data_IF_208759240384
#
_entry.id   IF_208759240384
#
_cell.length_a   1.000
_cell.length_b   1.000
_cell.length_c   1.000
_cell.angle_alpha   90.00
_cell.angle_beta   90.00
_cell.angle_gamma   90.00
#
_symmetry.space_group_name_H-M   'P 1'
#
loop_
_entity.id
_entity.type
_entity.pdbx_description
1 polymer ?
#
# COMPACT_ATOMS: atom_id res chain seq x y z
N UNK A 1 -19.39 -8.23 -11.78
CA UNK A 1 -20.52 -8.79 -11.60
C UNK A 1 -20.09 -9.00 -9.68
N UNK A 2 -20.99 -8.24 -8.77
CA UNK A 2 -20.56 -8.44 -7.45
C UNK A 2 -21.95 -9.57 -7.00
N UNK A 3 -21.31 -10.29 -6.32
CA UNK A 3 -21.53 -11.68 -5.37
C UNK A 3 -21.31 -11.70 -3.63
N UNK A 4 -22.47 -11.88 -3.43
CA UNK A 4 -22.96 -12.01 -1.67
C UNK A 4 -22.47 -12.86 -1.69
N UNK A 5 -22.06 -13.40 -0.77
CA UNK A 5 -21.56 -14.98 0.19
C UNK A 5 -21.71 -15.03 1.66
N UNK A 6 -22.57 -15.81 2.21
CA UNK A 6 -22.61 -15.60 3.89
C UNK A 6 -21.61 -16.15 4.50
N UNK A 7 -21.01 -15.85 5.80
CA UNK A 7 -19.81 -16.09 6.65
C UNK A 7 -18.81 -17.48 6.34
N UNK A 8 -19.59 -18.13 5.99
CA UNK A 8 -19.17 -19.50 5.57
C UNK A 8 -18.09 -19.38 4.37
N UNK A 9 -18.40 -18.67 3.46
CA UNK A 9 -18.23 -18.62 1.79
C UNK A 9 -18.98 -19.28 1.13
N UNK A 10 -20.92 -19.71 1.00
CA UNK A 10 -21.57 -19.89 0.12
C UNK A 10 -22.37 -19.08 -0.13
N UNK A 11 -22.45 -18.75 -1.62
CA UNK A 11 -22.80 -17.63 -2.13
C UNK A 11 -24.83 -17.65 -2.27
N UNK A 12 -24.76 -16.79 -1.24
CA UNK A 12 -26.44 -16.38 -1.96
C UNK A 12 -26.86 -16.25 -2.83
N UNK A 13 -26.36 -15.15 -3.84
CA UNK A 13 -26.57 -14.74 -4.84
C UNK A 13 -25.76 -13.13 -5.52
N UNK A 14 -25.86 -13.04 -7.00
CA UNK A 14 -25.18 -11.71 -7.16
C UNK A 14 -26.50 -10.63 -7.14
N UNK A 15 -25.72 -9.54 -7.01
CA UNK A 15 -26.26 -8.16 -7.19
C UNK A 15 -25.95 -7.62 -8.67
N UNK A 16 -27.58 -7.59 -9.30
CA UNK A 16 -27.70 -7.25 -11.06
C UNK A 16 -26.96 -5.76 -11.18
N UNK A 17 -27.73 -5.06 -10.77
CA UNK A 17 -27.41 -3.31 -10.42
C UNK A 17 -27.06 -2.49 -9.20
N UNK A 18 -25.81 -2.87 -9.07
CA UNK A 18 -24.98 -1.98 -7.99
C UNK A 18 -23.65 -1.50 -8.56
N UNK A 19 -23.75 -0.35 -7.80
CA UNK A 19 -22.12 0.42 -7.79
C UNK A 19 -21.73 0.02 -7.06
N UNK A 20 -19.96 0.21 -7.14
CA UNK A 20 -19.10 -0.52 -5.91
C UNK A 20 -17.72 1.03 -6.27
N UNK A 21 -17.03 1.17 -5.01
CA UNK A 21 -16.43 1.79 -4.59
C UNK A 21 -15.01 0.23 -4.03
N UNK A 22 -13.93 0.13 -4.64
CA UNK A 22 -12.96 -0.93 -3.82
C UNK A 22 -11.59 -0.07 -3.48
N UNK A 23 -11.41 0.36 -2.48
CA UNK A 23 -9.82 1.22 -2.37
C UNK A 23 -9.01 -0.25 -1.57
N UNK A 24 -7.91 -0.36 -2.20
CA UNK A 24 -7.32 -1.39 -1.74
C UNK A 24 -5.40 -1.03 -1.83
N UNK A 25 -4.86 -0.92 -1.29
CA UNK A 25 -3.05 -0.33 -0.69
C UNK A 25 -2.60 -0.17 0.44
N UNK A 26 -1.43 1.17 0.10
CA UNK A 26 -1.12 1.61 1.42
C UNK A 26 -1.83 2.88 2.58
N UNK A 27 -2.65 3.29 1.49
CA UNK A 27 -3.47 4.31 2.52
C UNK A 27 -4.87 3.81 2.63
N UNK A 28 -6.01 3.19 2.16
CA UNK A 28 -7.06 3.10 2.46
C UNK A 28 -7.15 1.43 1.82
N UNK A 29 -8.02 0.35 2.38
CA UNK A 29 -8.34 -0.86 2.53
C UNK A 29 -9.72 -1.23 3.08
N UNK A 30 -10.64 -0.29 2.01
CA UNK A 30 -12.12 0.01 2.30
C UNK A 30 -13.20 -1.16 1.20
N UNK A 31 -14.38 -1.24 0.88
CA UNK A 31 -15.33 -0.67 0.24
C UNK A 31 -16.27 -0.26 0.56
N UNK A 32 -17.11 0.02 -0.56
CA UNK A 32 -18.92 0.27 -0.39
C UNK A 32 -19.00 -0.09 -1.82
N UNK A 33 -20.85 -0.74 -1.46
CA UNK A 33 -21.01 -0.87 -2.60
C UNK A 33 -22.85 -0.63 -2.41
N UNK A 34 -23.17 0.31 -3.28
CA UNK A 34 -24.48 0.09 -3.31
C UNK A 34 -25.37 -0.45 -4.09
N UNK A 35 -26.82 -0.49 -3.58
CA UNK A 35 -27.71 -1.41 -4.13
C UNK A 35 -29.00 -1.02 -4.18
N UNK A 36 -29.94 -1.22 -5.12
CA UNK A 36 -31.35 -0.80 -4.95
C UNK A 36 -31.80 -1.62 -3.08
N UNK A 37 -32.84 -1.19 -2.81
CA UNK A 37 -33.51 -1.53 -1.43
C UNK A 37 -34.11 -2.53 -1.49
N UNK A 38 -34.89 -3.43 -2.65
CA UNK A 38 -35.35 -4.80 -2.86
C UNK A 38 -34.30 -5.52 -2.96
N UNK A 39 -32.95 -5.40 -3.33
CA UNK A 39 -32.09 -6.41 -3.63
C UNK A 39 -31.30 -6.59 -1.76
N UNK A 40 -31.83 -5.77 -1.12
CA UNK A 40 -31.22 -6.06 0.52
C UNK A 40 -31.18 -7.17 1.09
N UNK A 41 -32.54 -7.73 0.96
CA UNK A 41 -33.03 -8.81 2.10
C UNK A 41 -32.60 -10.32 2.58
N UNK A 42 -30.87 -10.24 1.50
CA UNK A 42 -30.43 -11.33 1.94
C UNK A 42 -28.84 -11.37 1.95
N UNK A 43 -28.74 -9.59 2.39
CA UNK A 43 -27.00 -9.54 2.90
C UNK A 43 -27.22 -8.88 4.25
N UNK A 44 -26.61 -9.56 5.10
CA UNK A 44 -26.26 -9.74 6.96
C UNK A 44 -25.21 -9.39 6.81
N UNK A 45 -24.74 -8.40 8.27
CA UNK A 45 -23.29 -8.21 8.90
C UNK A 45 -22.77 -10.00 8.86
N UNK A 46 -21.32 -9.73 8.41
CA UNK A 46 -20.51 -10.89 8.68
C UNK A 46 -20.65 -11.44 6.77
N UNK A 47 -21.42 -10.80 6.03
CA UNK A 47 -21.63 -11.86 4.51
C UNK A 47 -20.28 -11.37 3.84
N UNK A 48 -20.04 -11.83 3.07
CA UNK A 48 -18.75 -11.83 2.33
C UNK A 48 -19.64 -10.97 1.18
N UNK A 49 -19.03 -9.62 0.13
CA UNK A 49 -19.26 -9.39 -1.08
C UNK A 49 -18.22 -9.11 -1.85
N UNK A 50 -17.84 -10.48 -2.73
CA UNK A 50 -16.74 -9.40 -3.89
C UNK A 50 -16.88 -10.02 -5.29
N UNK A 51 -15.74 -9.62 -5.77
CA UNK A 51 -15.75 -9.99 -7.14
C UNK A 51 -14.93 -11.56 -7.43
N UNK A 52 -15.96 -12.26 -7.99
CA UNK A 52 -14.98 -13.00 -8.52
C UNK A 52 -13.67 -13.16 -9.01
N UNK A 53 -12.84 -14.13 -8.47
CA UNK A 53 -11.30 -14.28 -8.66
C UNK A 53 -10.57 -12.93 -8.49
N UNK A 54 -10.70 -12.33 -8.10
CA UNK A 54 -10.28 -10.63 -7.55
C UNK A 54 -9.67 -10.59 -6.10
N UNK A 55 -9.19 -9.64 -6.37
CA UNK A 55 -9.03 -9.10 -4.79
C UNK A 55 -10.29 -8.25 -4.35
N UNK A 56 -11.35 -7.50 -5.51
CA UNK A 56 -12.22 -6.96 -4.64
C UNK A 56 -13.35 -7.70 -4.16
N UNK A 57 -13.16 -7.20 -2.85
CA UNK A 57 -14.30 -7.86 -1.98
C UNK A 57 -13.75 -7.67 -0.41
N UNK A 58 -14.47 -8.36 0.15
CA UNK A 58 -14.64 -7.91 1.80
C UNK A 58 -16.09 -8.32 2.71
N UNK A 59 -15.73 -7.94 3.97
CA UNK A 59 -16.58 -8.98 5.06
C UNK A 59 -17.45 -7.61 5.32
N UNK A 60 -18.80 -7.75 4.94
CA UNK A 60 -19.83 -6.40 5.00
C UNK A 60 -19.68 -5.68 6.95
N UNK A 61 -19.71 -4.60 6.89
CA UNK A 61 -19.48 -4.34 8.57
C UNK A 61 -20.50 -2.73 8.96
N UNK A 62 -20.71 -1.85 8.03
CA UNK A 62 -21.34 -1.26 8.07
C UNK A 62 -22.52 -0.82 6.90
N UNK A 63 -23.66 -0.35 7.02
CA UNK A 63 -25.36 -0.05 6.28
C UNK A 63 -25.65 1.44 6.39
N UNK A 64 -25.27 1.97 5.61
CA UNK A 64 -25.97 2.91 5.33
C UNK A 64 -27.38 2.81 4.17
N UNK A 65 -28.12 3.54 4.81
CA UNK A 65 -29.69 3.80 4.38
C UNK A 65 -30.00 5.11 3.76
N UNK A 66 -30.09 5.05 2.22
CA UNK A 66 -30.95 6.45 1.46
C UNK A 66 -32.33 6.38 1.16
N UNK A 67 -32.97 6.84 2.10
CA UNK A 67 -34.27 6.60 1.40
C UNK A 67 -35.00 7.51 0.19
N UNK A 68 -34.03 8.37 0.45
CA UNK A 68 -34.44 9.71 -0.60
C UNK A 68 -34.10 9.02 -2.19
N UNK A 69 -33.17 8.38 -2.32
CA UNK A 69 -32.62 7.59 -3.57
C UNK A 69 -33.27 6.42 -3.57
N UNK A 70 -33.99 5.68 -2.85
CA UNK A 70 -34.15 4.21 -2.86
C UNK A 70 -32.81 3.18 -3.06
N UNK A 71 -32.14 3.44 -2.51
CA UNK A 71 -30.61 3.01 -1.85
C UNK A 71 -30.18 2.41 -0.83
N UNK A 72 -29.50 1.61 -0.79
CA UNK A 72 -28.82 0.75 0.54
C UNK A 72 -27.32 0.96 -0.29
N UNK A 73 -26.37 1.11 0.89
CA UNK A 73 -24.93 1.01 0.35
C UNK A 73 -24.44 0.09 1.74
N UNK A 74 -23.59 -0.77 1.66
CA UNK A 74 -23.10 -1.32 2.37
C UNK A 74 -21.09 -1.57 2.57
N UNK A 75 -20.75 -1.47 3.32
CA UNK A 75 -19.16 -1.45 3.79
C UNK A 75 -18.23 -1.99 4.31
N UNK A 76 -16.97 -1.92 4.29
CA UNK A 76 -16.28 -2.99 5.12
C UNK A 76 -14.84 -2.73 4.69
N UNK A 77 -14.25 -3.52 5.36
CA UNK A 77 -12.70 -3.83 4.67
C UNK A 77 -12.67 -4.44 4.13
N UNK A 78 -11.70 -4.31 2.94
CA UNK A 78 -11.21 -5.45 2.10
C UNK A 78 -10.37 -6.14 2.45
N UNK A 79 -10.22 -7.20 1.99
CA UNK A 79 -9.40 -8.87 2.51
C UNK A 79 -7.77 -7.86 2.92
N UNK A 80 -7.30 -7.45 1.75
CA UNK A 80 -6.30 -6.23 3.15
C UNK A 80 -6.47 -5.43 3.87
N UNK A 81 -7.65 -4.79 3.93
CA UNK A 81 -7.91 -4.00 5.21
C UNK A 81 -8.16 -5.28 6.17
N UNK A 82 -8.41 -6.38 6.05
CA UNK A 82 -8.49 -7.23 7.40
C UNK A 82 -7.10 -7.82 8.04
N UNK A 83 -6.04 -7.82 6.83
CA UNK A 83 -4.52 -8.25 7.44
C UNK A 83 -4.52 -6.75 8.10
N UNK A 84 -4.66 -5.63 7.54
CA UNK A 84 -4.03 -4.30 8.17
C UNK A 84 -4.45 -4.11 9.57
N UNK A 85 -5.43 -4.83 9.76
CA UNK A 85 -5.93 -4.59 10.78
C UNK A 85 -5.97 -6.19 12.33
N UNK A 86 -5.30 -6.85 11.50
CA UNK A 86 -3.95 -7.91 12.43
C UNK A 86 -2.72 -7.27 12.33
N UNK A 87 -2.11 -7.27 13.99
CA UNK A 87 -1.06 -6.86 14.89
C UNK A 87 0.15 -8.14 14.36
N UNK A 88 1.45 -8.09 14.29
CA UNK A 88 2.44 -8.85 14.53
C UNK A 88 2.95 -8.31 15.72
N UNK A 89 2.78 -9.60 17.10
CA UNK A 89 3.37 -9.55 18.40
C UNK A 89 4.46 -10.46 17.80
N UNK A 90 5.73 -10.16 19.30
CA UNK A 90 6.62 -10.69 19.31
C UNK A 90 6.04 -11.93 20.04
N UNK A 91 6.60 -13.24 19.59
CA UNK A 91 6.42 -14.88 20.47
C UNK A 91 6.70 -14.07 21.94
N UNK A 92 6.25 -15.12 22.79
CA UNK A 92 6.43 -14.79 24.53
C UNK A 92 7.90 -15.41 24.59
N UNK A 93 8.84 -13.99 25.62
CA UNK A 93 9.82 -14.30 25.64
C UNK A 93 10.57 -13.91 24.57
N UNK A 94 10.41 -13.20 23.45
CA UNK A 94 11.26 -12.72 22.47
C UNK A 94 10.96 -11.35 21.97
N UNK A 95 12.09 -10.57 21.79
CA UNK A 95 12.01 -9.30 21.72
C UNK A 95 11.02 -8.87 20.07
N UNK A 96 11.50 -9.38 19.23
CA UNK A 96 11.20 -9.56 17.73
C UNK A 96 10.12 -10.75 17.18
N UNK A 97 9.19 -10.38 16.14
CA UNK A 97 8.44 -11.26 15.54
C UNK A 97 9.82 -11.64 13.77
N UNK A 98 9.58 -12.92 13.73
CA UNK A 98 10.80 -13.43 13.01
C UNK A 98 10.07 -14.85 12.20
N UNK A 99 10.38 -14.99 10.67
CA UNK A 99 10.06 -16.06 10.12
C UNK A 99 11.25 -16.20 8.80
N UNK A 100 11.33 -17.17 8.86
CA UNK A 100 12.45 -18.32 7.79
C UNK A 100 11.58 -19.37 7.13
N UNK A 101 12.37 -19.48 5.56
CA UNK A 101 10.98 -20.77 4.67
C UNK A 101 11.04 -19.99 3.15
N UNK A 102 10.46 -20.78 2.71
CA UNK A 102 9.75 -20.64 1.23
C UNK A 102 8.78 -19.59 1.39
N UNK A 103 9.07 -18.48 0.47
CA UNK A 103 7.82 -17.18 0.87
C UNK A 103 6.58 -17.71 0.85
N UNK A 104 5.88 -18.57 -0.42
CA UNK A 104 4.76 -19.14 0.14
C UNK A 104 4.21 -19.69 1.37
N UNK A 105 5.34 -20.77 1.52
CA UNK A 105 4.59 -21.24 3.06
C UNK A 105 4.81 -19.98 4.10
N UNK A 106 5.95 -19.18 4.13
CA UNK A 106 5.74 -18.30 5.16
C UNK A 106 4.28 -16.90 5.09
N UNK A 107 3.92 -16.99 3.71
CA UNK A 107 2.98 -16.34 3.71
C UNK A 107 1.58 -16.95 4.04
N UNK A 108 1.17 -18.25 3.64
CA UNK A 108 0.38 -19.23 3.67
C UNK A 108 0.26 -19.08 5.58
N UNK A 109 1.34 -18.99 5.99
CA UNK A 109 1.17 -19.73 7.19
C UNK A 109 0.49 -18.59 8.47
N UNK A 110 1.14 -17.52 7.80
CA UNK A 110 1.11 -16.25 8.95
C UNK A 110 -0.52 -15.88 8.31
N UNK A 111 -0.79 -15.85 7.39
CA UNK A 111 -2.43 -15.74 6.97
C UNK A 111 -3.46 -16.86 7.75
N UNK A 112 -3.22 -18.02 7.36
CA UNK A 112 -3.87 -18.98 8.12
C UNK A 112 -4.00 -18.75 9.15
N UNK A 113 -2.91 -18.64 10.22
CA UNK A 113 -2.58 -17.86 11.57
C UNK A 113 -3.40 -16.75 11.87
N UNK A 114 -3.31 -16.01 11.40
CA UNK A 114 -4.57 -14.85 11.87
C UNK A 114 -6.05 -15.32 11.22
N UNK A 115 -6.70 -15.60 10.54
CA UNK A 115 -7.87 -16.40 10.03
C UNK A 115 -7.77 -17.73 9.14
N UNK A 116 -8.06 -18.57 10.09
CA UNK A 116 -7.94 -19.76 9.45
C UNK A 116 -9.23 -20.22 8.75
N UNK A 117 -10.61 -19.63 8.64
CA UNK A 117 -11.49 -20.34 8.06
C UNK A 117 -11.31 -19.36 6.40
N UNK A 118 -10.93 -18.23 6.57
CA UNK A 118 -11.02 -17.09 5.34
C UNK A 118 -10.11 -17.12 4.30
N UNK A 119 -8.72 -17.49 4.93
CA UNK A 119 -7.27 -16.99 4.17
C UNK A 119 -6.76 -18.82 4.16
N UNK A 120 -6.02 -18.85 2.74
CA UNK A 120 -5.31 -19.44 3.04
C UNK A 120 -3.94 -19.07 1.91
N UNK A 121 -2.77 -20.00 2.12
CA UNK A 121 -2.08 -19.81 1.58
C UNK A 121 -1.79 -20.57 -0.02
N UNK A 122 -1.24 -20.04 -0.66
CA UNK A 122 -0.66 -20.86 -2.45
C UNK A 122 0.34 -21.99 -1.92
N UNK A 123 -0.51 -23.22 -2.43
CA UNK A 123 0.81 -24.35 -2.26
C UNK A 123 1.74 -24.56 -3.09
N UNK A 124 1.85 -23.57 -4.45
CA UNK A 124 3.06 -23.50 -5.16
C UNK A 124 3.82 -22.77 -4.73
N UNK A 125 5.10 -23.42 -5.19
CA UNK A 125 6.48 -23.27 -4.35
C UNK A 125 7.01 -22.05 -5.25
N UNK A 126 7.21 -20.73 -5.03
CA UNK A 126 8.01 -19.77 -5.85
C UNK A 126 9.39 -20.27 -5.72
N UNK A 127 10.06 -21.08 -5.28
CA UNK A 127 11.77 -21.65 -5.51
C UNK A 127 12.21 -20.14 -4.69
N UNK A 128 12.18 -19.32 -3.62
CA UNK A 128 12.23 -18.38 -2.99
C UNK A 128 12.11 -18.27 -1.45
N UNK A 129 13.18 -18.12 -0.98
CA UNK A 129 13.33 -18.41 0.70
C UNK A 129 13.71 -17.02 1.06
N UNK A 130 13.11 -16.59 2.01
CA UNK A 130 13.38 -15.35 3.03
C UNK A 130 14.20 -16.32 4.45
N UNK A 131 14.52 -14.96 5.52
CA UNK A 131 14.80 -14.90 6.67
C UNK A 131 14.89 -13.39 7.14
N UNK A 132 13.65 -13.34 7.73
CA UNK A 132 13.04 -11.96 8.00
C UNK A 132 12.29 -12.06 9.23
N UNK A 133 13.17 -10.22 10.35
CA UNK A 133 12.64 -9.80 11.12
C UNK A 133 11.75 -8.89 10.94
N UNK A 134 10.55 -8.95 12.16
CA UNK A 134 9.64 -7.79 11.38
C UNK A 134 9.76 -6.61 12.73
N UNK A 135 9.27 -5.58 12.20
CA UNK A 135 9.09 -4.73 13.26
C UNK A 135 8.44 -5.05 13.95
N UNK A 136 8.37 -4.45 15.35
CA UNK A 136 7.69 -4.89 16.79
C UNK A 136 6.44 -3.93 16.36
N UNK A 137 5.02 -4.98 16.29
CA UNK A 137 3.64 -4.70 16.40
C UNK A 137 2.93 -4.02 14.88
N UNK A 138 4.02 -4.17 14.07
CA UNK A 138 3.96 -4.18 12.95
C UNK A 138 2.21 -4.84 12.32
N UNK A 139 1.67 -4.25 11.37
CA UNK A 139 0.85 -4.75 10.67
C UNK A 139 0.95 -5.89 9.93
N UNK A 140 -0.11 -6.79 9.74
CA UNK A 140 0.53 -8.16 9.32
C UNK A 140 0.17 -7.68 7.91
N UNK A 141 -0.13 -7.14 7.51
CA UNK A 141 -0.36 -6.57 5.37
C UNK A 141 0.83 -5.83 5.94
N UNK A 142 1.10 -4.71 6.26
CA UNK A 142 2.61 -4.29 6.33
C UNK A 142 4.04 -5.14 6.23
N UNK A 143 3.94 -6.16 7.19
CA UNK A 143 5.08 -7.14 7.88
C UNK A 143 4.74 -7.72 6.63
N UNK A 144 4.30 -8.27 5.97
CA UNK A 144 4.45 -9.22 5.11
C UNK A 144 4.94 -8.36 3.53
N UNK A 145 4.32 -7.65 3.12
CA UNK A 145 4.39 -6.49 1.99
C UNK A 145 6.31 -6.03 2.15
N UNK A 146 6.61 -5.91 3.57
CA UNK A 146 8.09 -5.28 3.69
C UNK A 146 9.15 -6.42 3.77
N UNK A 147 8.82 -7.68 4.06
CA UNK A 147 9.17 -8.84 4.21
C UNK A 147 9.28 -9.30 2.46
N UNK A 148 8.37 -9.14 1.91
CA UNK A 148 8.21 -10.03 0.47
C UNK A 148 9.33 -8.86 -0.39
N UNK A 149 8.80 -7.58 -0.02
CA UNK A 149 9.72 -6.09 -1.00
C UNK A 149 10.87 -6.29 -0.77
N UNK A 150 11.39 -7.15 0.48
CA UNK A 150 13.00 -7.30 0.83
C UNK A 150 13.72 -8.28 -0.39
N UNK A 151 12.76 -9.15 -1.16
CA UNK A 151 13.19 -10.41 -1.80
C UNK A 151 13.03 -9.85 -3.33
N UNK A 152 12.39 -8.88 -3.67
CA UNK A 152 11.79 -8.40 -5.03
C UNK A 152 10.40 -9.31 -5.02
N UNK A 153 9.64 -9.48 -4.32
CA UNK A 153 8.09 -10.04 -4.20
C UNK A 153 7.22 -9.19 -3.66
N UNK A 154 5.84 -9.27 -4.04
CA UNK A 154 4.45 -8.54 -3.46
C UNK A 154 3.62 -9.62 -3.38
N UNK A 155 2.85 -8.83 -2.39
CA UNK A 155 1.61 -9.78 -2.13
C UNK A 155 0.68 -9.71 -2.66
N UNK A 156 0.10 -11.11 -3.57
CA UNK A 156 -1.13 -10.96 -4.40
C UNK A 156 -2.22 -11.52 -3.80
N UNK A 157 -3.35 -11.16 -3.39
CA UNK A 157 -4.68 -11.95 -3.05
C UNK A 157 -5.82 -11.71 -4.27
N UNK A 158 -6.51 -13.22 -3.99
CA UNK A 158 -7.71 -13.73 -4.68
C UNK A 158 -8.56 -14.23 -3.77
N UNK A 159 -9.93 -13.68 -4.28
CA UNK A 159 -11.12 -14.40 -3.58
C UNK A 159 -11.32 -16.07 -4.86
N UNK A 160 -11.15 -17.32 -3.91
CA UNK A 160 -11.55 -18.13 -4.38
C UNK A 160 -12.89 -18.60 -4.82
N UNK A 161 -13.58 -18.80 -5.49
CA UNK A 161 -14.95 -18.46 -5.04
C UNK A 161 -15.56 -20.20 -5.20
N UNK A 162 -15.20 -21.18 -5.71
CA UNK A 162 -15.41 -22.45 -5.44
C UNK A 162 -14.75 -22.77 -3.99
N UNK A 163 -13.78 -22.72 -3.08
CA UNK A 163 -13.32 -22.44 -1.92
C UNK A 163 -13.60 -21.97 -0.87
N UNK A 164 -14.38 -20.82 -1.57
CA UNK A 164 -15.07 -19.60 -0.49
C UNK A 164 -14.09 -19.13 0.42
N UNK A 165 -12.53 -18.96 0.11
CA UNK A 165 -11.67 -18.31 0.06
C UNK A 165 -10.69 -17.47 -0.34
N UNK A 166 -10.21 -16.51 0.60
CA UNK A 166 -9.00 -15.67 -0.07
C UNK A 166 -7.53 -16.50 -0.15
N UNK A 167 -7.21 -16.82 -1.39
CA UNK A 167 -5.67 -16.90 -1.40
C UNK A 167 -5.01 -15.70 -1.69
N UNK A 168 -3.50 -16.21 -0.85
CA UNK A 168 -2.76 -14.99 -0.39
C UNK A 168 -1.31 -15.98 -1.01
N UNK A 169 -0.82 -15.46 -1.46
CA UNK A 169 0.38 -15.75 -2.71
C UNK A 169 1.96 -14.28 -2.81
N UNK A 170 2.68 -15.42 -2.60
CA UNK A 170 4.08 -14.27 -3.02
C UNK A 170 3.96 -14.40 -4.61
N UNK A 171 4.24 -13.32 -5.14
CA UNK A 171 4.65 -12.81 -7.01
C UNK A 171 5.88 -12.49 -6.90
N UNK A 172 6.61 -12.20 -8.15
CA UNK A 172 7.16 -11.33 -8.35
C UNK A 172 7.17 -9.59 -8.57
N UNK A 173 7.77 -8.92 -8.35
CA UNK A 173 7.14 -7.73 -8.06
C UNK A 173 7.71 -7.14 -9.97
N UNK A 174 6.76 -6.86 -10.72
CA UNK A 174 7.33 -6.58 -12.42
C UNK A 174 7.60 -4.95 -12.59
N UNK A 175 8.62 -4.92 -13.19
CA UNK A 175 8.53 -3.80 -13.45
C UNK A 175 8.32 -3.43 -15.19
N UNK A 176 7.42 -2.41 -15.39
CA UNK A 176 6.88 -1.94 -16.59
C UNK A 176 7.69 -0.76 -17.06
N UNK A 177 8.75 -0.04 -15.78
CA UNK A 177 8.78 1.20 -16.64
C UNK A 177 9.91 1.38 -17.91
N UNK A 178 10.53 -0.10 -18.55
CA UNK A 178 11.37 -0.04 -19.90
C UNK A 178 10.25 -0.60 -20.73
N UNK A 179 9.06 -1.17 -20.45
CA UNK A 179 7.95 -1.67 -21.38
C UNK A 179 6.86 -0.46 -22.15
N UNK A 180 6.44 0.35 -20.73
CA UNK A 180 5.61 0.82 -20.80
C UNK A 180 6.13 2.27 -20.34
N UNK A 181 6.47 3.18 -21.42
CA UNK A 181 6.32 4.83 -20.75
C UNK A 181 5.19 5.37 -21.35
N UNK A 182 4.58 5.41 -20.59
CA UNK A 182 3.72 6.55 -20.63
C UNK A 182 3.77 7.71 -20.84
N UNK A 183 3.10 8.13 -22.21
CA UNK A 183 3.61 9.46 -22.60
C UNK A 183 2.12 9.95 -23.07
N UNK A 184 1.92 11.40 -23.54
CA UNK A 184 0.94 11.98 -23.77
C UNK A 184 0.86 11.78 -25.33
N UNK A 185 1.14 10.97 -25.81
CA UNK A 185 0.94 10.07 -27.11
C UNK A 185 0.31 8.74 -26.84
N UNK A 186 0.47 8.47 -25.56
CA UNK A 186 -0.83 7.10 -25.24
C UNK A 186 -1.74 7.28 -24.79
N UNK A 187 -2.81 8.77 -24.62
CA UNK A 187 -3.64 9.10 -24.13
C UNK A 187 -3.62 9.29 -22.53
N UNK A 188 -2.06 9.14 -21.99
CA UNK A 188 -2.18 8.90 -20.59
C UNK A 188 -2.23 9.95 -19.94
N UNK A 189 -2.92 10.08 -19.33
CA UNK A 189 -2.87 11.76 -18.17
C UNK A 189 -1.59 11.88 -17.15
N UNK A 190 -0.96 12.25 -16.64
CA UNK A 190 -0.16 12.49 -15.66
C UNK A 190 0.32 13.83 -15.12
N UNK A 191 1.04 13.94 -13.86
CA UNK A 191 1.85 14.73 -13.56
C UNK A 191 2.43 14.40 -12.64
N UNK A 192 3.67 15.15 -13.36
CA UNK A 192 5.12 14.72 -12.67
C UNK A 192 5.57 16.06 -12.01
N UNK A 193 6.01 16.02 -10.83
CA UNK A 193 6.55 17.28 -9.63
C UNK A 193 7.80 17.02 -9.23
N UNK A 194 9.34 17.59 -9.97
CA UNK A 194 10.60 17.57 -9.11
C UNK A 194 10.01 18.57 -8.71
N UNK A 195 10.50 18.77 -7.42
CA UNK A 195 10.03 19.46 -6.43
C UNK A 195 11.70 19.60 -5.23
N UNK A 196 12.70 20.85 -5.55
CA UNK A 196 13.83 21.19 -4.84
C UNK A 196 13.48 21.98 -3.73
N UNK A 197 11.73 22.21 -3.30
CA UNK A 197 12.02 23.11 -1.64
C UNK A 197 11.97 22.23 -0.75
N UNK A 198 12.09 21.20 -0.38
CA UNK A 198 11.93 20.20 0.58
C UNK A 198 13.02 20.53 1.46
N UNK A 199 12.69 20.08 2.65
CA UNK A 199 14.53 20.45 3.78
C UNK A 199 15.32 19.37 3.21
N UNK A 200 16.77 19.42 3.16
CA UNK A 200 17.74 19.13 3.00
C UNK A 200 18.93 18.49 4.13
N UNK A 201 18.90 19.76 5.34
CA UNK A 201 19.50 19.92 6.49
C UNK A 201 18.43 19.59 7.16
N UNK A 202 18.15 18.96 8.52
CA UNK A 202 17.80 18.76 9.50
C UNK A 202 18.88 18.79 10.96
N UNK A 203 19.20 19.61 11.50
CA UNK A 203 19.35 20.13 13.29
C UNK A 203 19.00 19.47 13.93
N UNK A 204 19.30 17.81 14.42
CA UNK A 204 18.41 17.05 15.74
C UNK A 204 19.02 17.68 17.07
N UNK A 205 18.38 17.88 17.92
CA UNK A 205 18.41 18.54 19.17
C UNK A 205 17.79 17.39 20.45
N UNK A 206 18.92 16.71 20.88
CA UNK A 206 18.52 15.56 21.72
C UNK A 206 18.88 15.88 23.49
N UNK A 207 19.33 15.18 23.91
CA UNK A 207 19.14 15.63 25.71
C UNK A 207 20.71 16.49 26.02
N UNK A 208 20.49 16.76 26.90
CA UNK A 208 21.04 17.53 27.65
C UNK A 208 21.01 19.66 27.41
N UNK A 209 21.72 20.47 28.14
CA UNK A 209 21.60 21.75 27.55
C UNK A 209 22.42 22.49 27.16
N UNK A 210 22.41 23.45 26.27
CA UNK A 210 23.28 24.25 25.74
C UNK A 210 24.44 23.75 24.90
N UNK A 211 25.46 24.09 25.76
CA UNK A 211 26.75 23.56 24.75
C UNK A 211 26.86 21.85 25.48
N UNK A 212 26.64 21.10 26.54
CA UNK A 212 26.16 19.94 26.20
C UNK A 212 25.27 19.35 26.00
N UNK A 213 24.21 20.04 24.85
CA UNK A 213 23.35 19.17 24.03
C UNK A 213 23.83 18.26 23.30
N UNK A 214 23.04 17.60 23.05
CA UNK A 214 23.29 16.43 21.95
C UNK A 214 22.58 16.76 20.61
N UNK A 215 23.45 17.27 19.65
CA UNK A 215 23.74 17.73 18.30
C UNK A 215 23.70 16.44 17.53
N UNK A 216 22.63 16.44 16.38
CA UNK A 216 23.00 15.50 14.97
C UNK A 216 22.69 16.02 13.74
N UNK A 217 23.67 16.38 12.98
CA UNK A 217 23.02 16.65 11.89
C UNK A 217 22.69 15.75 10.50
N UNK A 218 21.83 15.61 9.89
CA UNK A 218 21.21 15.19 9.15
C UNK A 218 20.94 15.74 7.52
N UNK A 219 21.74 15.08 6.76
CA UNK A 219 21.41 15.57 5.28
C UNK A 219 20.76 14.43 4.28
N UNK A 220 20.12 15.04 3.19
CA UNK A 220 19.56 14.70 2.08
C UNK A 220 20.59 14.77 1.14
N UNK A 221 20.81 13.96 -0.10
CA UNK A 221 21.82 14.07 -1.34
C UNK A 221 20.52 14.27 -2.37
N UNK A 222 21.58 14.33 -3.58
CA UNK A 222 20.77 14.46 -4.78
C UNK A 222 19.76 13.56 -4.85
N UNK A 223 20.36 12.13 -4.46
CA UNK A 223 19.08 11.05 -4.36
C UNK A 223 18.25 10.61 -3.86
N UNK A 224 18.12 11.56 -2.39
CA UNK A 224 16.96 11.39 -1.73
C UNK A 224 17.64 10.68 -0.30
N UNK A 225 19.16 9.99 -0.43
CA UNK A 225 19.26 9.45 0.73
C UNK A 225 19.40 10.19 1.69
N UNK A 226 19.67 9.97 3.09
CA UNK A 226 19.45 10.19 4.29
C UNK A 226 20.56 10.05 4.87
N UNK A 227 21.92 10.79 5.34
CA UNK A 227 23.02 10.64 6.04
C UNK A 227 23.57 11.66 6.60
N UNK A 228 24.95 12.11 7.51
CA UNK A 228 25.29 12.57 8.02
C UNK A 228 26.44 13.48 7.37
N UNK A 229 26.26 13.22 5.78
CA UNK A 229 27.35 13.83 5.37
C UNK A 229 26.53 14.78 4.23
N UNK A 230 26.91 16.23 4.74
CA UNK A 230 26.50 17.44 3.88
C UNK A 230 26.65 17.12 2.57
N UNK A 231 25.92 17.83 1.78
CA UNK A 231 26.11 17.61 0.04
C UNK A 231 25.48 18.79 -0.92
N UNK A 232 24.46 19.72 0.05
CA UNK A 232 24.39 20.81 -0.47
C UNK A 232 24.32 22.40 0.21
N UNK A 233 25.26 23.00 -0.51
CA UNK A 233 25.74 24.09 0.19
C UNK A 233 25.21 25.23 -0.11
N UNK A 234 24.89 26.78 0.66
CA UNK A 234 24.91 27.49 0.27
C UNK A 234 23.35 28.28 0.04
N UNK A 235 23.08 28.67 -1.02
CA UNK A 235 21.99 28.67 -0.98
C UNK A 235 20.99 27.67 -1.70
N UNK A 236 21.67 26.81 -1.76
CA UNK A 236 20.92 25.00 -1.78
C UNK A 236 20.53 24.68 -0.70
N UNK A 237 21.23 25.15 0.29
CA UNK A 237 21.04 24.87 1.58
C UNK A 237 19.38 25.04 1.91
N UNK A 238 18.66 24.20 2.71
CA UNK A 238 17.18 24.10 3.18
C UNK A 238 17.41 23.70 4.66
N UNK A 239 17.59 24.78 5.49
CA UNK A 239 17.80 23.71 6.89
C UNK A 239 16.43 23.80 7.61
N UNK A 240 16.00 22.94 9.14
CA UNK A 240 14.86 22.95 9.82
C UNK A 240 15.73 22.29 10.93
N UNK A 241 15.47 22.90 12.24
CA UNK A 241 14.84 22.00 13.68
C UNK A 241 14.35 21.07 13.75
N UNK A 242 15.30 19.91 14.34
CA UNK A 242 13.97 19.08 14.95
C UNK A 242 14.74 18.78 16.81
N UNK A 243 13.44 19.11 17.53
CA UNK A 243 13.84 19.22 18.68
C UNK A 243 13.18 18.10 19.54
N UNK A 244 13.89 16.95 20.12
CA UNK A 244 13.78 15.58 20.47
C UNK A 244 14.73 15.69 22.03
N UNK A 245 14.27 16.72 23.01
CA UNK A 245 15.14 17.24 23.87
C UNK A 245 15.39 15.68 25.48
N UNK A 246 14.92 15.16 25.29
CA UNK A 246 15.05 13.54 25.89
C UNK A 246 15.72 12.22 25.60
N UNK A 247 16.00 12.58 23.67
CA UNK A 247 16.05 11.31 22.81
C UNK A 247 17.98 11.52 22.93
N UNK A 248 18.46 10.09 23.67
CA UNK A 248 19.86 9.49 23.28
C UNK A 248 20.16 9.55 21.88
N UNK A 249 21.59 9.78 21.49
CA UNK A 249 22.11 10.10 20.00
C UNK A 249 21.68 9.05 18.77
N UNK A 250 21.36 7.67 19.47
CA UNK A 250 21.07 7.07 18.35
C UNK A 250 20.03 6.53 17.78
N UNK A 251 18.83 7.18 19.10
CA UNK A 251 17.18 7.42 19.02
C UNK A 251 16.90 8.34 18.59
N UNK A 252 18.11 9.96 18.41
CA UNK A 252 17.93 11.15 17.65
C UNK A 252 17.89 11.02 16.02
N UNK A 253 19.08 9.75 15.59
CA UNK A 253 18.91 9.15 14.12
C UNK A 253 18.12 9.14 13.58
N UNK A 254 17.74 7.90 14.53
CA UNK A 254 16.49 7.54 13.80
C UNK A 254 15.27 8.34 13.36
N UNK A 255 14.83 8.82 14.88
CA UNK A 255 13.83 9.62 14.53
C UNK A 255 13.73 10.87 13.82
N UNK A 256 15.04 11.33 13.93
CA UNK A 256 15.28 12.35 12.91
C UNK A 256 15.68 11.96 11.59
N UNK A 257 15.74 10.99 11.31
CA UNK A 257 15.75 10.19 9.82
C UNK A 257 14.39 10.37 9.62
N UNK A 258 13.40 9.77 10.20
CA UNK A 258 11.95 9.58 9.44
C UNK A 258 11.47 11.16 9.94
N UNK A 259 11.89 12.21 10.74
CA UNK A 259 11.38 13.40 10.22
C UNK A 259 11.63 14.26 8.89
N UNK A 260 12.83 13.62 8.51
CA UNK A 260 13.65 14.23 7.71
C UNK A 260 13.28 13.33 5.96
N UNK A 261 12.44 12.42 6.16
CA UNK A 261 11.71 11.79 5.20
C UNK A 261 10.45 12.14 4.96
N UNK A 262 9.81 12.93 5.82
CA UNK A 262 8.87 13.93 5.73
C UNK A 262 8.90 15.21 5.03
N UNK A 263 10.12 15.78 5.63
CA UNK A 263 10.28 17.06 5.48
C UNK A 263 10.66 17.29 3.58
N UNK A 264 11.83 16.12 3.58
CA UNK A 264 12.14 16.15 2.25
C UNK A 264 11.47 16.22 1.13
N UNK A 265 11.79 17.59 -0.39
CA UNK A 265 11.39 17.47 -1.48
C UNK A 265 10.71 16.28 -1.60
N UNK A 266 9.81 16.14 -1.65
CA UNK A 266 8.30 15.04 -2.26
C UNK A 266 8.41 15.39 -3.76
N UNK A 267 8.98 14.89 -4.36
CA UNK A 267 8.64 14.30 -6.18
C UNK A 267 7.27 13.42 -5.81
N UNK A 268 6.33 13.96 -6.84
CA UNK A 268 5.25 13.64 -6.75
C UNK A 268 5.04 13.09 -8.86
N UNK A 269 4.65 11.63 -8.68
CA UNK A 269 4.38 10.95 -9.77
C UNK A 269 2.90 10.90 -9.40
N UNK A 270 1.91 11.02 -10.36
CA UNK A 270 0.71 10.82 -10.42
C UNK A 270 0.17 10.49 -11.91
N UNK A 271 -0.58 9.47 -12.14
CA UNK A 271 -0.88 8.73 -13.00
C UNK A 271 -2.51 8.40 -13.34
N UNK A 272 -2.95 9.07 -14.34
CA UNK A 272 -4.27 8.55 -14.36
C UNK A 272 -4.48 7.44 -15.69
N UNK A 273 -4.64 6.10 -15.33
CA UNK A 273 -4.25 5.01 -16.35
C UNK A 273 -5.69 4.82 -16.79
N UNK A 274 -6.51 5.33 -17.86
CA UNK A 274 -7.27 3.81 -18.96
C UNK A 274 -6.43 2.79 -19.28
N UNK A 275 -6.24 2.13 -18.49
CA UNK A 275 -5.49 1.08 -19.34
C UNK A 275 -6.31 -0.18 -18.85
N UNK A 276 -5.94 -0.78 -19.96
CA UNK A 276 -6.60 -2.50 -20.90
C UNK A 276 -5.30 -3.47 -19.93
N UNK A 277 -4.25 -2.69 -19.09
CA UNK A 277 -3.50 -3.52 -18.61
C UNK A 277 -3.35 -3.85 -16.96
N UNK A 278 -3.43 -4.94 -16.51
CA UNK A 278 -3.67 -5.36 -15.29
C UNK A 278 -2.69 -5.09 -14.47
N UNK A 279 -1.96 -4.48 -14.22
CA UNK A 279 -0.90 -3.70 -13.05
C UNK A 279 -1.73 -3.88 -11.82
N UNK A 280 -0.29 -4.67 -10.85
CA UNK A 280 -0.79 -4.71 -9.65
C UNK A 280 -0.31 -3.73 -8.45
N UNK A 281 -1.10 -3.71 -7.20
CA UNK A 281 0.34 -2.77 -6.40
C UNK A 281 1.30 -3.67 -5.93
N UNK A 282 2.42 -2.61 -5.93
CA UNK A 282 3.86 -3.65 -5.77
C UNK A 282 4.37 -3.37 -6.96
N UNK A 283 3.83 -3.05 -8.41
CA UNK A 283 4.68 -3.19 -9.84
C UNK A 283 5.40 -1.68 -9.89
N UNK A 284 6.53 -1.53 -10.94
CA UNK A 284 6.76 -0.39 -10.97
C UNK A 284 6.65 -0.06 -12.70
N UNK A 285 5.59 0.54 -12.61
CA UNK A 285 5.32 1.82 -13.85
C UNK A 285 6.54 3.18 -14.01
N UNK A 286 6.06 3.59 -14.95
CA UNK A 286 7.04 4.89 -15.68
C UNK A 286 6.44 5.81 -16.46
N UNK A 287 6.50 7.08 -16.55
CA UNK A 287 6.45 7.65 -17.00
C UNK A 287 7.25 9.14 -17.76
N UNK A 288 7.28 9.21 -19.06
CA UNK A 288 8.28 9.95 -19.18
C UNK A 288 7.74 11.49 -20.13
N UNK A 289 7.98 12.61 -20.01
CA UNK A 289 7.59 13.60 -20.88
C UNK A 289 8.47 14.52 -21.80
N UNK A 290 8.27 14.04 -22.76
CA UNK A 290 9.16 14.68 -23.63
C UNK A 290 9.44 16.12 -23.91
N UNK A 291 8.62 17.00 -23.19
CA UNK A 291 8.91 18.22 -23.43
C UNK A 291 9.79 18.89 -22.55
N UNK A 292 9.30 18.30 -21.27
CA UNK A 292 10.55 19.01 -20.03
C UNK A 292 11.67 17.90 -19.87
N UNK A 293 11.83 17.10 -20.84
CA UNK A 293 12.81 15.61 -20.32
C UNK A 293 12.42 15.26 -18.76
N UNK A 294 11.86 15.17 -18.45
CA UNK A 294 11.32 14.55 -17.18
C UNK A 294 10.95 12.92 -17.29
N UNK A 295 11.36 11.95 -16.73
CA UNK A 295 11.57 10.71 -16.81
C UNK A 295 10.85 10.45 -15.09
N UNK A 296 10.12 9.55 -14.56
CA UNK A 296 10.02 9.20 -13.63
C UNK A 296 9.35 7.68 -13.44
N UNK A 297 9.70 6.91 -12.34
CA UNK A 297 9.43 5.78 -12.36
C UNK A 297 9.31 5.67 -11.11
N UNK A 298 8.07 4.75 -10.74
CA UNK A 298 7.67 4.43 -9.05
C UNK A 298 6.90 3.52 -8.88
N UNK A 299 6.55 2.36 -7.94
CA UNK A 299 5.50 1.71 -7.35
C UNK A 299 4.61 1.92 -6.91
N UNK A 300 3.59 0.93 -7.72
CA UNK A 300 2.03 1.39 -7.40
C UNK A 300 1.70 0.68 -5.96
N UNK A 301 1.34 2.25 -4.99
CA UNK A 301 1.48 1.53 -3.79
C UNK A 301 -0.72 1.43 -3.27
N UNK A 302 -1.20 2.24 -3.81
CA UNK A 302 -2.91 1.68 -3.93
C UNK A 302 -3.33 1.99 -5.16
N UNK A 303 -4.96 1.12 -5.33
CA UNK A 303 -5.46 0.63 -6.36
C UNK A 303 -7.31 1.15 -5.99
N UNK A 304 -7.90 2.08 -6.65
CA UNK A 304 -9.01 2.44 -6.59
C UNK A 304 -10.04 1.95 -7.84
N UNK A 305 -11.02 0.87 -7.39
CA UNK A 305 -11.91 0.33 -8.79
C UNK A 305 -12.87 1.30 -8.46
N UNK A 306 -13.55 1.72 -9.14
CA UNK A 306 -14.87 2.07 -9.49
C UNK A 306 -16.00 1.59 -10.07
N UNK A 307 -17.08 1.19 -10.27
CA UNK A 307 -17.65 0.54 -11.09
C UNK A 307 -19.33 2.02 -10.95
N UNK A 308 -19.83 2.71 -11.94
CA UNK A 308 -20.53 3.66 -11.61
C UNK A 308 -21.44 3.69 -13.30
N UNK A 309 -22.90 3.94 -13.05
CA UNK A 309 -23.20 4.42 -14.69
C UNK A 309 -22.85 3.24 -15.98
N UNK A 310 -22.74 2.42 -15.48
CA UNK A 310 -22.59 1.19 -16.69
C UNK A 310 -20.58 1.41 -16.66
N UNK A 311 -20.05 2.29 -16.21
CA UNK A 311 -18.64 1.88 -16.31
C UNK A 311 -17.53 1.90 -15.28
N UNK A 312 -16.55 1.13 -15.67
CA UNK A 312 -15.81 0.70 -14.37
C UNK A 312 -14.27 2.09 -14.82
N UNK A 313 -13.71 2.32 -14.04
CA UNK A 313 -12.88 2.93 -13.55
C UNK A 313 -11.55 2.54 -13.11
N UNK A 314 -10.34 2.62 -13.10
CA UNK A 314 -9.11 2.12 -12.46
C UNK A 314 -8.45 3.82 -11.99
N UNK A 315 -8.40 3.50 -10.64
CA UNK A 315 -6.83 4.84 -10.34
C UNK A 315 -5.88 4.23 -9.89
N UNK A 316 -4.81 4.67 -9.82
CA UNK A 316 -3.69 4.13 -9.19
C UNK A 316 -2.97 5.16 -8.28
N UNK A 317 -2.84 5.07 -6.96
CA UNK A 317 -1.44 5.61 -6.31
C UNK A 317 -0.43 5.37 -6.48
N UNK A 318 0.78 6.41 -6.94
CA UNK A 318 1.95 5.75 -6.71
C UNK A 318 2.79 6.09 -5.52
N UNK A 319 3.95 5.34 -5.10
CA UNK A 319 4.73 5.95 -3.80
C UNK A 319 5.32 7.52 -4.34
N UNK A 320 5.32 8.08 -3.06
CA UNK A 320 6.06 9.33 -3.36
C UNK A 320 7.58 9.18 -3.52
N UNK A 321 8.55 7.90 -2.89
CA UNK A 321 9.50 7.43 -3.51
C UNK A 321 9.58 7.09 -5.07
N UNK A 322 9.57 8.54 -5.83
CA UNK A 322 10.03 8.53 -6.90
C UNK A 322 11.31 8.74 -7.42
N UNK A 323 11.40 7.56 -8.50
CA UNK A 323 12.74 8.14 -9.04
C UNK A 323 12.74 9.19 -10.24
N UNK A 324 13.48 9.92 -10.39
CA UNK A 324 13.59 11.05 -11.44
C UNK A 324 14.51 11.12 -12.23
N UNK A 325 14.35 11.35 -13.40
CA UNK A 325 15.64 11.96 -14.31
C UNK A 325 15.25 12.56 -15.06
N UNK A 326 16.29 13.76 -15.47
CA UNK A 326 16.03 14.59 -16.72
C UNK A 326 17.10 14.60 -17.39
N UNK A 327 16.69 14.32 -18.68
CA UNK A 327 17.47 14.31 -19.89
C UNK A 327 17.62 15.03 -20.51
#
# INVERSE_FOLDING_TARGET
>A
MIVVANSNGIDLRALEFSEYDFEVGDTENSFLVTCLRSEWKTIYEGSRIYIPDTEYGGIFKELKTNTKNGTISCGGYTWRGMLQNRILSPPSGQDYATDSGELNAVVGARVRAAFPTLFEGSNESTGKYVSYQYNRYVSLYDGLKAMLKSVGYKLKLSYVQDDGKVKAEAVPIVDYSSEIEYSSDMNANYYMTKSGMGVNHLICLGQGELRDRTVVHLYVDANGNISQRQTFFNENEIAEVYDYAGAARADLIQSGTEQLKELRSQNSFRIDLESERDVEIGDIVGGRDYTSGMRMTAPITSKTVKWRNGFETTEYKLSDDVNIQID
#
